data_IF_150007261047
#
_entry.id   IF_150007261047
#
_cell.length_a   1.000
_cell.length_b   1.000
_cell.length_c   1.000
_cell.angle_alpha   90.00
_cell.angle_beta   90.00
_cell.angle_gamma   90.00
#
_symmetry.space_group_name_H-M   'P 1'
#
loop_
_entity.id
_entity.type
_entity.pdbx_description
1 polymer ?
#
# COMPACT_ATOMS: atom_id res chain seq x y z
N UNK A 1 1.63 15.91 1.37
CA UNK A 1 1.85 14.70 0.23
C UNK A 1 0.27 15.86 -1.02
N UNK A 2 1.56 16.09 -1.96
CA UNK A 2 0.50 17.20 -2.60
C UNK A 2 0.73 16.18 -4.12
N UNK A 3 -0.20 15.44 -5.07
CA UNK A 3 -0.19 15.24 -5.74
C UNK A 3 -0.03 16.11 -7.16
N UNK A 4 0.79 15.25 -8.44
CA UNK A 4 0.63 16.43 -9.12
C UNK A 4 -1.01 15.58 -9.99
N UNK A 5 -1.32 16.97 -10.69
CA UNK A 5 -2.21 17.13 -11.60
C UNK A 5 -3.01 15.95 -12.32
N UNK A 6 -2.37 14.98 -12.97
CA UNK A 6 -2.33 14.09 -13.89
C UNK A 6 -1.32 12.91 -13.16
N UNK A 7 -1.72 12.44 -12.07
CA UNK A 7 -0.88 11.64 -11.29
C UNK A 7 -1.58 10.23 -11.98
N UNK A 8 -1.36 9.08 -12.23
CA UNK A 8 -2.20 8.30 -12.81
C UNK A 8 -2.60 7.79 -11.37
N UNK A 9 -4.00 6.86 -11.57
CA UNK A 9 -5.00 5.89 -10.40
C UNK A 9 -4.51 4.71 -10.92
N UNK A 10 -3.86 4.51 -9.76
CA UNK A 10 -3.65 2.53 -9.53
C UNK A 10 -4.47 1.92 -8.61
N UNK A 11 -5.30 0.78 -8.77
CA UNK A 11 -5.32 0.13 -7.99
C UNK A 11 -4.40 -1.09 -7.35
N UNK A 12 -4.18 -1.08 -6.28
CA UNK A 12 -2.97 -2.19 -5.82
C UNK A 12 -3.50 -3.60 -5.40
N UNK A 13 -3.12 -4.33 -5.61
CA UNK A 13 -3.93 -5.76 -5.20
C UNK A 13 -3.11 -6.05 -3.65
N UNK A 14 -3.76 -7.04 -2.64
CA UNK A 14 -3.03 -7.21 -1.91
C UNK A 14 -1.84 -8.08 -1.80
N UNK A 15 -1.63 -8.86 -2.53
CA UNK A 15 -0.35 -9.86 -2.97
C UNK A 15 0.82 -8.53 -2.80
N UNK A 16 0.33 -7.31 -3.65
CA UNK A 16 1.54 -6.30 -3.34
C UNK A 16 1.71 -5.82 -2.10
N UNK A 17 1.37 -5.33 -1.13
CA UNK A 17 1.52 -4.77 -0.05
C UNK A 17 2.05 -6.07 0.54
N UNK A 18 1.62 -7.14 0.71
CA UNK A 18 2.25 -8.51 1.02
C UNK A 18 3.45 -8.88 0.92
N UNK A 19 3.87 -8.87 -0.14
CA UNK A 19 5.16 -9.49 -0.95
C UNK A 19 5.77 -7.76 -0.57
N UNK A 20 5.34 -6.47 -0.27
CA UNK A 20 6.30 -5.47 0.46
C UNK A 20 6.88 -5.97 1.38
N UNK A 21 5.73 -5.75 2.25
CA UNK A 21 6.01 -6.10 3.97
C UNK A 21 7.14 -7.70 4.32
N UNK A 22 6.98 -8.54 3.71
CA UNK A 22 7.85 -9.69 4.11
C UNK A 22 8.94 -9.82 3.30
N UNK A 23 9.28 -8.76 1.93
CA UNK A 23 10.82 -8.68 1.26
C UNK A 23 11.50 -8.44 2.32
N UNK A 24 12.50 -9.14 2.44
CA UNK A 24 14.14 -8.77 2.91
C UNK A 24 14.99 -7.86 1.90
N UNK A 25 14.21 -7.63 0.66
CA UNK A 25 14.90 -7.05 -0.21
C UNK A 25 14.66 -5.74 -0.60
N UNK A 26 14.86 -4.48 -0.53
CA UNK A 26 14.18 -3.14 -0.69
C UNK A 26 13.89 -3.15 -2.11
N UNK A 27 14.99 -3.52 -2.54
CA UNK A 27 14.85 -3.35 -4.17
C UNK A 27 13.65 -4.19 -5.26
N UNK A 28 13.14 -4.90 -4.28
CA UNK A 28 12.15 -6.29 -4.84
C UNK A 28 11.29 -5.27 -5.76
N UNK A 29 10.47 -5.04 -6.94
CA UNK A 29 9.41 -4.74 -7.38
C UNK A 29 8.37 -4.28 -6.41
N UNK A 30 7.68 -5.32 -5.54
CA UNK A 30 6.45 -4.41 -4.65
C UNK A 30 7.38 -3.62 -3.46
N UNK A 31 8.33 -3.38 -2.94
CA UNK A 31 8.87 -2.76 -2.71
C UNK A 31 9.03 -1.35 -2.43
N UNK A 32 9.50 -1.71 -4.54
CA UNK A 32 9.54 -0.21 -5.30
C UNK A 32 8.32 0.50 -5.26
N UNK A 33 7.18 -0.30 -5.50
CA UNK A 33 5.70 -0.20 -6.17
C UNK A 33 5.30 0.76 -4.54
N UNK A 34 5.43 0.15 -3.68
CA UNK A 34 5.00 0.71 -2.50
C UNK A 34 5.49 1.97 -1.96
N UNK A 35 6.95 2.29 -2.38
CA UNK A 35 7.84 3.44 -2.36
C UNK A 35 7.20 4.33 -3.33
N UNK A 36 7.09 4.21 -4.31
CA UNK A 36 6.53 5.17 -5.63
C UNK A 36 5.04 5.37 -5.25
N UNK A 37 4.59 5.30 -4.73
CA UNK A 37 3.27 5.28 -4.01
C UNK A 37 3.22 6.94 -3.01
N UNK A 38 4.42 6.48 -1.90
CA UNK A 38 4.18 7.19 -1.04
C UNK A 38 5.10 8.78 -1.72
N UNK A 39 5.95 8.27 -2.27
CA UNK A 39 6.45 9.62 -3.24
C UNK A 39 5.40 10.03 -4.01
N UNK A 40 3.97 9.74 -4.36
CA UNK A 40 3.28 10.47 -4.71
C UNK A 40 3.07 10.43 -6.44
N UNK A 41 4.06 9.18 -6.91
CA UNK A 41 4.10 8.85 -8.23
C UNK A 41 2.90 8.65 -9.33
N UNK A 42 1.96 7.75 -8.54
CA UNK A 42 0.96 7.63 -8.91
C UNK A 42 -0.13 7.80 -7.53
N UNK A 43 -1.86 7.61 -7.80
CA UNK A 43 -2.81 8.13 -6.08
C UNK A 43 -3.15 6.86 -6.27
N UNK A 44 -3.12 6.43 -5.27
CA UNK A 44 -3.72 4.93 -4.63
C UNK A 44 -5.58 5.14 -4.98
N UNK A 45 -6.23 3.87 -5.67
CA UNK A 45 -7.41 3.69 -5.51
C UNK A 45 -8.00 2.25 -4.92
N UNK A 46 -8.49 2.54 -3.58
CA UNK A 46 -8.75 1.59 -2.55
C UNK A 46 -10.50 1.70 -2.46
N UNK A 47 -11.00 0.40 -2.58
CA UNK A 47 -12.21 0.45 -1.91
C UNK A 47 -12.47 -0.07 -0.70
N UNK A 48 -13.65 -0.10 0.34
CA UNK A 48 -13.82 -0.63 1.98
C UNK A 48 -13.19 -2.33 1.43
N UNK A 49 -13.99 -2.88 0.34
CA UNK A 49 -13.90 -4.35 0.28
C UNK A 49 -12.24 -4.62 0.24
N UNK A 50 -11.22 -3.71 -0.48
CA UNK A 50 -10.65 -4.03 -0.48
C UNK A 50 -9.70 -3.63 0.82
N UNK A 51 -9.65 -2.67 1.39
CA UNK A 51 -8.89 -2.47 2.58
C UNK A 51 -9.11 -3.63 3.82
N UNK A 52 -10.79 -4.09 3.60
CA UNK A 52 -10.93 -5.22 4.81
C UNK A 52 -10.39 -6.31 4.28
N UNK A 53 -10.44 -6.59 3.13
CA UNK A 53 -9.33 -8.08 2.45
C UNK A 53 -7.88 -8.19 3.07
N UNK A 54 -7.18 -6.69 2.58
CA UNK A 54 -5.76 -6.17 3.09
C UNK A 54 -5.49 -6.68 4.71
N UNK A 55 -6.19 -6.05 5.71
CA UNK A 55 -6.15 -6.02 6.94
C UNK A 55 -6.21 -7.79 7.56
N UNK A 56 -7.50 -8.42 6.68
CA UNK A 56 -7.24 -9.88 7.20
C UNK A 56 -6.31 -10.59 6.85
N UNK A 57 -5.80 -10.38 5.68
CA UNK A 57 -4.10 -11.33 4.77
C UNK A 57 -3.06 -10.85 6.11
N UNK A 58 -2.97 -9.44 6.51
CA UNK A 58 -2.14 -8.57 7.02
C UNK A 58 -1.62 -10.05 8.41
N UNK A 59 -3.11 -9.59 9.17
CA UNK A 59 -3.08 -10.49 10.63
C UNK A 59 -2.70 -12.21 10.31
N UNK A 60 -3.89 -12.44 9.46
CA UNK A 60 -3.32 -14.02 9.16
C UNK A 60 -1.97 -14.29 8.79
N UNK A 61 -0.78 -13.37 8.00
CA UNK A 61 0.18 -13.44 7.65
C UNK A 61 1.21 -12.93 8.80
N UNK A 62 0.50 -12.92 10.14
CA UNK A 62 1.68 -12.18 11.27
C UNK A 62 2.34 -11.05 10.62
N UNK A 63 1.69 -10.42 10.00
CA UNK A 63 2.88 -8.77 9.93
C UNK A 63 3.02 -8.40 11.42
N UNK A 64 3.79 -7.53 11.52
CA UNK A 64 4.13 -6.79 12.52
C UNK A 64 3.20 -5.88 12.76
N UNK A 65 2.40 -5.48 14.09
CA UNK A 65 1.63 -4.53 13.98
C UNK A 65 2.03 -2.89 14.09
N UNK A 66 2.87 -2.49 14.16
CA UNK A 66 3.79 -1.16 13.91
C UNK A 66 3.64 -1.20 12.05
N UNK A 67 3.85 -2.40 11.23
CA UNK A 67 4.12 -1.79 9.40
C UNK A 67 2.57 -2.07 9.61
N UNK A 68 1.92 -2.55 10.23
CA UNK A 68 0.54 -2.53 9.76
C UNK A 68 -0.37 -1.51 10.03
N UNK A 69 0.38 -0.42 10.95
CA UNK A 69 -0.63 0.33 11.16
C UNK A 69 0.18 1.81 10.50
N UNK A 70 1.30 1.00 10.15
CA UNK A 70 2.53 2.50 8.78
C UNK A 70 1.52 2.56 7.71
N UNK A 71 1.61 1.34 7.32
CA UNK A 71 0.54 1.12 5.91
C UNK A 71 -1.19 1.47 5.66
N UNK A 72 -1.74 1.24 6.79
CA UNK A 72 -3.26 1.75 6.91
C UNK A 72 -3.15 3.21 6.92
N UNK A 73 -2.52 3.48 8.01
CA UNK A 73 -2.31 5.38 8.12
C UNK A 73 -1.67 6.05 6.78
N UNK A 74 -0.91 5.29 5.84
CA UNK A 74 -0.50 5.75 4.43
C UNK A 74 -1.68 5.82 3.36
N UNK A 75 -2.65 4.81 3.59
CA UNK A 75 -3.61 4.72 2.78
C UNK A 75 -4.61 5.56 3.32
N UNK A 76 -4.81 5.45 4.38
CA UNK A 76 -6.12 6.36 5.21
C UNK A 76 -5.60 7.83 4.76
N UNK A 77 -4.44 8.32 4.51
CA UNK A 77 -4.04 9.87 4.21
C UNK A 77 -3.95 9.92 2.85
N UNK A 78 -3.31 8.96 1.99
CA UNK A 78 -3.01 9.06 0.39
C UNK A 78 -4.38 8.73 -0.44
N UNK A 79 -4.78 7.90 -0.10
CA UNK A 79 -6.22 6.71 -0.90
C UNK A 79 -6.87 7.15 -1.24
N UNK A 80 -7.69 7.45 -2.50
CA UNK A 80 -8.90 7.92 -3.24
C UNK A 80 -9.91 7.02 -2.64
N UNK A 81 -10.93 7.61 -2.04
CA UNK A 81 -12.06 6.06 -1.87
C UNK A 81 -13.52 6.80 -2.59
#
# INVERSE_FOLDING_TARGET
MMFAQDSPLVILDTSVFLSALLSKNPNSAPCQIIRYWREGRFKLVISPQLLEELVEKLLVKNIDRNDIKDILRAIFYTAIK
#
